data_IF_776040267333
#
_entry.id   IF_776040267333
#
_cell.length_a   1.000
_cell.length_b   1.000
_cell.length_c   1.000
_cell.angle_alpha   90.00
_cell.angle_beta   90.00
_cell.angle_gamma   90.00
#
_symmetry.space_group_name_H-M   'P 1'
#
loop_
_entity.id
_entity.type
_entity.pdbx_description
1 polymer ?
#
# COMPACT_ATOMS: atom_id res chain seq x y z
N UNK A 1 -13.69 14.09 -6.60
CA UNK A 1 -13.58 13.16 -7.99
C UNK A 1 -15.05 13.10 -7.97
N UNK A 2 -15.33 13.34 -9.70
CA UNK A 2 -16.33 13.50 -10.11
C UNK A 2 -16.49 11.36 -10.69
N UNK A 3 -17.59 10.74 -10.51
CA UNK A 3 -17.76 9.38 -10.80
C UNK A 3 -18.02 9.28 -12.60
N UNK A 4 -17.12 8.71 -13.38
CA UNK A 4 -17.17 8.46 -15.22
C UNK A 4 -18.50 8.05 -15.38
N UNK A 5 -19.19 7.27 -14.74
CA UNK A 5 -20.78 7.26 -14.88
C UNK A 5 -21.45 6.49 -13.67
N UNK A 6 -22.81 6.90 -13.63
CA UNK A 6 -23.70 6.53 -12.64
C UNK A 6 -25.00 5.97 -13.26
N UNK A 7 -25.60 4.98 -12.79
CA UNK A 7 -26.82 4.52 -13.16
C UNK A 7 -27.60 3.98 -12.11
N UNK A 8 -28.70 3.82 -12.22
CA UNK A 8 -29.86 3.29 -11.27
C UNK A 8 -30.67 2.20 -12.18
N UNK A 9 -30.86 1.44 -10.70
CA UNK A 9 -31.57 -0.27 -11.22
C UNK A 9 -32.78 -0.27 -10.21
N UNK A 10 -34.02 -0.61 -10.85
CA UNK A 10 -35.13 -0.77 -10.35
C UNK A 10 -35.97 -1.68 -10.68
N UNK A 11 -37.08 -2.22 -10.01
CA UNK A 11 -37.37 -3.71 -10.85
C UNK A 11 -38.21 -2.96 -11.51
N UNK A 12 -38.78 -3.92 -12.61
CA UNK A 12 -39.99 -3.41 -14.05
C UNK A 12 -41.17 -2.60 -13.57
N UNK A 13 -41.71 -3.25 -12.25
CA UNK A 13 -42.66 -3.07 -12.00
C UNK A 13 -42.88 -1.25 -11.65
N UNK A 14 -42.11 -1.46 -11.13
CA UNK A 14 -41.41 0.71 -10.94
C UNK A 14 -40.87 1.15 -11.81
N UNK A 15 -40.49 1.19 -12.99
CA UNK A 15 -39.76 1.71 -14.05
C UNK A 15 -40.76 2.65 -14.87
N UNK A 16 -42.15 2.48 -14.39
CA UNK A 16 -43.10 3.44 -15.15
C UNK A 16 -42.81 4.47 -13.93
N UNK A 17 -42.86 4.27 -12.75
CA UNK A 17 -42.61 6.00 -11.57
C UNK A 17 -41.14 6.37 -12.06
N UNK A 18 -40.52 5.88 -12.92
CA UNK A 18 -39.14 6.88 -13.19
C UNK A 18 -39.42 7.90 -14.61
N UNK A 19 -39.87 7.54 -15.21
CA UNK A 19 -40.57 7.81 -16.76
C UNK A 19 -40.92 9.10 -16.44
N UNK A 20 -41.89 9.26 -15.62
CA UNK A 20 -42.45 10.79 -15.17
C UNK A 20 -41.09 11.83 -14.55
N UNK A 21 -40.58 11.47 -13.78
CA UNK A 21 -39.41 12.30 -13.24
C UNK A 21 -37.92 11.92 -13.55
N UNK A 22 -37.43 11.78 -14.99
CA UNK A 22 -36.50 10.93 -15.97
C UNK A 22 -36.45 12.63 -15.73
N UNK A 23 -34.57 12.14 -15.58
CA UNK A 23 -33.85 13.80 -15.94
C UNK A 23 -33.95 13.86 -17.48
N UNK A 24 -33.51 14.87 -18.16
CA UNK A 24 -32.93 15.66 -19.55
C UNK A 24 -31.88 14.91 -19.90
N UNK A 25 -31.93 13.98 -20.92
CA UNK A 25 -30.36 13.36 -21.08
C UNK A 25 -30.65 12.24 -20.35
N UNK A 26 -31.25 11.06 -20.15
CA UNK A 26 -31.53 9.89 -19.98
C UNK A 26 -32.71 8.96 -20.41
N UNK A 27 -31.73 7.20 -20.69
CA UNK A 27 -32.50 6.05 -21.03
C UNK A 27 -32.76 5.54 -20.08
N UNK A 28 -33.98 5.00 -20.18
CA UNK A 28 -34.36 3.61 -19.78
C UNK A 28 -34.33 2.45 -20.58
N UNK A 29 -33.72 1.43 -19.87
CA UNK A 29 -33.44 -0.04 -20.55
C UNK A 29 -34.60 -0.57 -19.69
N UNK A 30 -34.58 -1.87 -20.54
CA UNK A 30 -35.94 -2.89 -19.80
C UNK A 30 -34.96 -4.01 -20.48
N UNK A 31 -35.74 -5.42 -19.61
CA UNK A 31 -34.82 -6.47 -20.41
C UNK A 31 -33.96 -7.39 -19.44
N UNK A 32 -33.58 -6.81 -18.60
CA UNK A 32 -32.48 -7.51 -17.07
C UNK A 32 -32.91 -8.14 -16.48
N UNK A 33 -33.85 -9.28 -16.74
CA UNK A 33 -35.11 -9.84 -16.00
C UNK A 33 -35.80 -9.41 -15.16
N UNK A 34 -35.86 -9.15 -14.24
CA UNK A 34 -37.00 -7.98 -13.53
C UNK A 34 -36.23 -6.58 -13.09
N UNK A 35 -35.33 -6.44 -13.48
CA UNK A 35 -34.49 -5.14 -13.61
C UNK A 35 -34.73 -4.02 -14.87
N UNK A 36 -35.02 -3.01 -14.68
CA UNK A 36 -34.70 -1.71 -15.63
C UNK A 36 -33.50 -0.86 -14.89
N UNK A 37 -32.81 -0.42 -15.93
CA UNK A 37 -31.93 0.29 -15.67
C UNK A 37 -31.77 2.08 -16.33
N UNK A 38 -31.62 3.09 -15.64
CA UNK A 38 -31.60 4.00 -16.05
C UNK A 38 -30.52 4.50 -16.25
N UNK A 39 -30.03 4.96 -17.36
CA UNK A 39 -28.68 5.42 -17.17
C UNK A 39 -28.45 7.03 -17.73
N UNK A 40 -27.91 7.88 -17.26
CA UNK A 40 -27.59 9.12 -17.28
C UNK A 40 -26.30 9.91 -18.09
N UNK A 41 -26.71 10.89 -19.12
CA UNK A 41 -25.42 11.52 -19.41
C UNK A 41 -24.73 12.64 -18.83
N UNK A 42 -25.68 12.84 -17.99
CA UNK A 42 -24.98 13.84 -17.08
C UNK A 42 -24.57 13.15 -15.62
N UNK A 43 -23.40 12.98 -15.28
CA UNK A 43 -22.97 12.18 -13.93
C UNK A 43 -23.20 12.65 -12.88
N UNK A 44 -24.65 12.49 -12.17
CA UNK A 44 -24.83 13.34 -10.87
C UNK A 44 -25.38 12.53 -9.81
N UNK A 45 -24.46 11.78 -9.16
CA UNK A 45 -24.88 10.53 -8.07
C UNK A 45 -26.24 11.16 -7.24
N UNK A 46 -26.13 12.38 -6.77
CA UNK A 46 -26.96 13.10 -5.78
C UNK A 46 -28.13 13.40 -6.66
N UNK A 47 -28.81 13.65 -7.82
CA UNK A 47 -29.89 13.52 -8.19
C UNK A 47 -30.50 11.94 -8.38
N UNK A 48 -29.06 10.80 -8.25
CA UNK A 48 -30.24 9.30 -8.69
C UNK A 48 -30.37 9.12 -6.58
N UNK A 49 -29.44 9.72 -6.12
CA UNK A 49 -29.75 9.43 -4.38
C UNK A 49 -31.17 10.36 -4.34
N UNK A 50 -31.51 11.44 -4.21
CA UNK A 50 -32.80 12.17 -4.73
C UNK A 50 -33.66 10.79 -5.25
N UNK A 51 -33.77 10.60 -5.98
CA UNK A 51 -34.73 9.93 -7.57
C UNK A 51 -35.04 8.40 -6.50
N UNK A 52 -34.24 7.90 -5.84
CA UNK A 52 -34.21 6.72 -5.13
C UNK A 52 -35.19 6.93 -3.94
N UNK A 53 -35.03 8.60 -3.27
CA UNK A 53 -36.34 7.86 -2.31
C UNK A 53 -37.58 7.82 -2.29
N UNK A 54 -37.99 8.16 -3.58
CA UNK A 54 -39.30 8.31 -4.45
C UNK A 54 -40.04 6.93 -4.78
N UNK A 55 -38.87 5.88 -5.18
CA UNK A 55 -38.92 4.93 -6.38
C UNK A 55 -39.33 3.69 -5.07
N UNK A 56 -40.45 2.96 -5.17
CA UNK A 56 -41.50 2.00 -4.01
C UNK A 56 -40.30 0.72 -4.05
N UNK A 57 -40.13 0.24 -3.14
CA UNK A 57 -39.38 -1.59 -3.28
C UNK A 57 -37.66 -1.09 -3.60
N UNK A 58 -36.83 -2.07 -4.21
CA UNK A 58 -35.09 -2.50 -4.40
C UNK A 58 -35.28 -1.53 -5.72
N UNK A 59 -34.18 -0.91 -4.90
CA UNK A 59 -33.18 0.42 -6.01
C UNK A 59 -31.96 -0.21 -5.73
N UNK A 60 -31.54 -0.29 -6.64
CA UNK A 60 -29.48 0.07 -6.76
C UNK A 60 -29.30 1.64 -6.80
N UNK A 61 -28.12 2.13 -7.01
CA UNK A 61 -27.58 3.36 -7.52
C UNK A 61 -25.95 2.46 -7.99
N UNK A 62 -25.19 2.57 -9.08
CA UNK A 62 -23.79 2.36 -9.39
C UNK A 62 -23.46 3.30 -9.58
N UNK A 63 -22.05 3.23 -9.59
CA UNK A 63 -21.09 4.54 -9.96
C UNK A 63 -19.75 3.79 -10.02
N UNK A 64 -19.22 4.42 -10.86
CA UNK A 64 -17.47 3.95 -11.48
C UNK A 64 -17.21 5.18 -11.63
N UNK A 65 -15.79 5.20 -11.06
CA UNK A 65 -14.69 6.33 -10.84
C UNK A 65 -13.42 6.06 -11.69
N UNK A 66 -13.35 6.56 -13.10
CA UNK A 66 -12.11 6.76 -14.17
C UNK A 66 -11.79 4.85 -14.07
N UNK A 67 -12.54 4.16 -14.20
CA UNK A 67 -12.16 2.35 -14.08
C UNK A 67 -11.67 2.16 -12.81
N UNK A 68 -11.02 3.12 -12.04
CA UNK A 68 -10.18 2.81 -11.12
C UNK A 68 -10.76 2.87 -9.96
N UNK A 69 -12.50 2.38 -9.41
CA UNK A 69 -13.38 2.17 -8.65
C UNK A 69 -14.61 2.24 -8.69
N UNK A 70 -15.32 1.45 -7.90
CA UNK A 70 -16.94 1.69 -7.98
C UNK A 70 -17.49 1.61 -6.42
N UNK A 71 -18.93 2.17 -6.64
CA UNK A 71 -19.78 1.50 -5.13
C UNK A 71 -21.10 1.20 -5.64
N UNK A 72 -21.84 0.54 -5.03
CA UNK A 72 -23.10 0.47 -4.85
C UNK A 72 -23.94 0.71 -3.71
N UNK A 73 -24.88 1.38 -3.88
CA UNK A 73 -25.90 1.70 -2.85
C UNK A 73 -27.08 1.01 -3.33
N UNK A 74 -27.28 0.15 -2.21
CA UNK A 74 -28.95 -0.29 -1.86
C UNK A 74 -29.79 0.38 -1.25
N UNK A 75 -30.95 0.74 -1.82
CA UNK A 75 -32.24 0.81 -1.40
C UNK A 75 -33.46 0.26 -1.64
N UNK A 76 -33.86 0.18 -0.31
CA UNK A 76 -35.69 -0.27 -0.73
C UNK A 76 -37.00 0.55 0.29
N UNK A 77 -37.81 0.87 -0.38
CA UNK A 77 -38.53 2.11 -0.44
C UNK A 77 -38.01 3.57 0.34
N UNK A 78 -37.03 3.76 -0.74
CA UNK A 78 -36.39 5.35 -0.46
C UNK A 78 -35.43 5.50 1.13
N UNK A 79 -35.57 4.40 1.64
CA UNK A 79 -34.37 4.25 2.63
C UNK A 79 -32.96 3.34 1.95
N UNK A 80 -31.84 4.17 2.46
CA UNK A 80 -30.55 3.14 2.17
C UNK A 80 -30.26 2.11 2.92
N UNK A 81 -30.48 1.30 2.67
CA UNK A 81 -29.55 0.23 3.64
C UNK A 81 -28.56 -0.49 3.75
N UNK A 82 -27.64 -0.62 2.59
CA UNK A 82 -26.29 -1.34 2.56
C UNK A 82 -25.59 -0.60 0.97
N UNK A 83 -24.26 -0.38 1.47
CA UNK A 83 -23.58 0.40 0.70
C UNK A 83 -22.43 -0.76 0.71
N UNK A 84 -21.64 -1.25 -0.65
CA UNK A 84 -20.77 -1.51 -0.94
C UNK A 84 -19.72 -1.06 -1.66
N UNK A 85 -18.20 -1.28 -2.10
CA UNK A 85 -17.97 -0.67 -2.82
C UNK A 85 -16.36 -1.85 -3.14
N UNK A 86 -15.68 -1.37 -4.30
CA UNK A 86 -14.50 -2.17 -4.57
C UNK A 86 -13.55 -2.46 -3.88
N UNK A 87 -13.27 -1.34 -2.71
CA UNK A 87 -12.35 -1.15 -2.07
C UNK A 87 -12.50 -2.06 -0.77
N UNK A 88 -12.97 -1.91 0.43
CA UNK A 88 -12.95 -2.33 1.22
C UNK A 88 -14.32 -2.28 2.06
N UNK A 89 -15.23 -0.96 2.19
CA UNK A 89 -16.13 -0.44 2.52
C UNK A 89 -17.42 -1.43 2.17
N UNK A 90 -17.97 -2.43 3.23
CA UNK A 90 -18.97 -2.92 3.35
C UNK A 90 -19.75 -2.75 4.10
N UNK A 91 -20.78 -2.01 4.05
CA UNK A 91 -21.82 -1.39 5.33
C UNK A 91 -23.14 -2.48 5.20
N UNK A 92 -23.42 -3.17 5.76
CA UNK A 92 -25.43 -3.95 5.94
C UNK A 92 -24.81 -4.78 4.84
N UNK A 93 -23.60 -5.50 4.33
CA UNK A 93 -23.91 -6.08 2.75
C UNK A 93 -24.32 -7.18 3.22
N UNK A 94 -24.94 -7.98 4.21
CA UNK A 94 -25.60 -9.07 4.68
C UNK A 94 -26.98 -8.39 4.67
N UNK A 95 -27.81 -7.27 4.86
CA UNK A 95 -28.81 -7.06 4.33
C UNK A 95 -29.34 -6.92 2.92
N UNK A 96 -28.33 -6.48 2.30
CA UNK A 96 -28.30 -6.58 0.46
C UNK A 96 -28.48 -8.17 0.15
N UNK A 97 -27.80 -9.05 0.94
CA UNK A 97 -27.68 -10.40 0.47
C UNK A 97 -29.28 -10.97 0.65
N UNK A 98 -29.74 -10.52 2.07
CA UNK A 98 -30.59 -11.07 2.49
C UNK A 98 -32.23 -11.13 1.64
N UNK A 99 -31.76 -9.82 1.24
CA UNK A 99 -33.25 -9.18 0.39
C UNK A 99 -33.47 -9.17 -0.98
N UNK A 100 -32.24 -9.31 -1.36
CA UNK A 100 -32.21 -9.46 -3.17
C UNK A 100 -32.00 -10.82 -3.37
N UNK A 101 -31.53 -11.24 -2.29
CA UNK A 101 -30.46 -13.25 -2.82
C UNK A 101 -31.25 -14.22 -1.75
N UNK A 102 -32.76 -14.17 -1.74
CA UNK A 102 -33.10 -15.30 -0.80
C UNK A 102 -33.47 -16.63 -1.05
N UNK A 103 -32.76 -17.01 -2.58
CA UNK A 103 -32.77 -18.49 -3.03
C UNK A 103 -31.57 -18.94 -3.46
N UNK A 104 -30.52 -17.46 -3.51
CA UNK A 104 -28.86 -17.84 -3.83
C UNK A 104 -28.11 -17.77 -2.45
N UNK A 105 -27.52 -18.98 -1.85
CA UNK A 105 -26.99 -19.46 -0.79
C UNK A 105 -25.39 -18.83 -1.00
N UNK A 106 -25.01 -18.73 -1.66
CA UNK A 106 -23.67 -17.73 -2.36
C UNK A 106 -23.31 -16.66 -2.49
N UNK A 107 -24.64 -15.72 -2.56
CA UNK A 107 -24.85 -14.24 -3.01
C UNK A 107 -23.96 -13.09 -2.14
N UNK A 108 -24.03 -14.17 -0.61
CA UNK A 108 -23.08 -13.29 0.45
C UNK A 108 -21.70 -13.53 0.41
N UNK A 109 -21.54 -14.74 0.20
CA UNK A 109 -20.19 -15.09 -0.30
C UNK A 109 -19.40 -14.71 -1.05
N UNK A 110 -20.44 -14.80 -2.41
CA UNK A 110 -19.98 -13.57 -3.39
C UNK A 110 -19.54 -12.20 -3.37
N UNK A 111 -20.37 -11.40 -2.61
CA UNK A 111 -20.34 -9.95 -2.34
C UNK A 111 -19.44 -9.49 -1.14
N UNK A 112 -19.00 -10.52 -0.51
CA UNK A 112 -18.16 -10.44 0.40
C UNK A 112 -16.70 -10.57 -0.16
N UNK A 113 -16.39 -11.44 -1.10
CA UNK A 113 -15.36 -11.96 -2.38
C UNK A 113 -14.73 -10.62 -3.05
N UNK A 114 -15.45 -9.86 -3.28
CA UNK A 114 -15.52 -8.94 -4.38
C UNK A 114 -14.18 -7.53 -3.72
N UNK A 115 -13.81 -8.02 -2.64
CA UNK A 115 -12.92 -7.45 -1.77
C UNK A 115 -11.61 -7.86 -2.24
N UNK A 116 -11.61 -9.20 -2.37
CA UNK A 116 -10.54 -10.13 -2.53
C UNK A 116 -10.14 -10.18 -3.85
N UNK A 117 -10.52 -9.48 -4.89
CA UNK A 117 -10.55 -9.52 -6.73
C UNK A 117 -8.97 -9.01 -6.64
N UNK A 118 -9.00 -9.32 -7.88
CA UNK A 118 -7.33 -8.68 -8.07
C UNK A 118 -7.29 -7.26 -8.81
N UNK A 119 -8.35 -7.24 -9.46
CA UNK A 119 -8.79 -6.08 -10.41
C UNK A 119 -9.88 -5.32 -10.26
N UNK A 120 -9.96 -3.76 -10.80
CA UNK A 120 -11.62 -3.62 -10.85
C UNK A 120 -12.45 -4.42 -11.31
N UNK A 121 -11.62 -4.65 -12.77
CA UNK A 121 -12.32 -5.71 -13.70
C UNK A 121 -12.87 -6.83 -13.41
N UNK A 122 -12.25 -7.74 -12.40
CA UNK A 122 -12.54 -8.98 -12.29
C UNK A 122 -13.61 -8.70 -10.71
N UNK A 123 -13.63 -7.62 -10.07
CA UNK A 123 -14.45 -7.48 -9.34
C UNK A 123 -15.57 -6.48 -9.52
N UNK A 124 -15.88 -5.94 -10.72
CA UNK A 124 -16.67 -5.85 -11.20
C UNK A 124 -17.66 -6.77 -12.18
N UNK A 125 -17.08 -7.85 -12.88
CA UNK A 125 -17.74 -9.09 -13.23
C UNK A 125 -18.30 -10.20 -12.36
N UNK A 126 -17.40 -10.18 -11.02
CA UNK A 126 -17.85 -10.60 -9.04
C UNK A 126 -19.61 -9.96 -9.22
N UNK A 127 -19.42 -8.69 -9.65
CA UNK A 127 -20.69 -7.98 -9.23
C UNK A 127 -22.25 -8.03 -9.89
N UNK A 128 -21.50 -8.18 -11.11
CA UNK A 128 -22.44 -8.54 -12.47
C UNK A 128 -22.74 -9.64 -12.85
N UNK A 129 -22.04 -10.50 -12.19
CA UNK A 129 -22.28 -12.35 -12.06
C UNK A 129 -23.62 -12.62 -11.38
N UNK A 130 -23.31 -11.65 -9.67
CA UNK A 130 -23.88 -12.00 -9.13
C UNK A 130 -25.13 -11.71 -8.69
N UNK A 131 -25.72 -10.27 -9.58
CA UNK A 131 -26.82 -9.60 -9.37
C UNK A 131 -27.69 -9.65 -11.04
N UNK A 132 -26.97 -10.34 -12.24
CA UNK A 132 -27.14 -10.93 -13.07
C UNK A 132 -27.41 -9.60 -14.06
N UNK A 133 -26.34 -8.09 -13.58
CA UNK A 133 -27.11 -6.82 -14.40
C UNK A 133 -25.56 -6.19 -15.09
N UNK A 134 -26.14 -5.37 -16.00
CA UNK A 134 -24.62 -4.45 -16.88
C UNK A 134 -24.45 -3.48 -16.02
N UNK A 135 -23.21 -3.79 -15.12
CA UNK A 135 -22.84 -2.84 -14.14
C UNK A 135 -22.40 -1.70 -14.90
N UNK A 136 -21.20 -2.28 -16.15
CA UNK A 136 -20.28 -1.17 -16.51
C UNK A 136 -21.18 0.00 -17.76
N UNK A 137 -22.52 -0.38 -18.08
CA UNK A 137 -23.13 0.43 -19.17
C UNK A 137 -22.95 1.61 -19.04
N UNK A 138 -22.61 2.43 -20.44
CA UNK A 138 -22.48 3.70 -20.09
C UNK A 138 -23.85 3.86 -21.16
N UNK A 139 -23.83 5.51 -20.77
CA UNK A 139 -24.71 6.22 -21.69
C UNK A 139 -24.96 6.23 -22.94
N UNK A 140 -23.93 6.11 -23.77
CA UNK A 140 -23.40 6.16 -25.24
C UNK A 140 -23.31 5.00 -26.10
N UNK A 141 -23.86 3.63 -25.23
CA UNK A 141 -23.91 2.43 -25.66
C UNK A 141 -25.15 2.01 -26.37
N UNK A 142 -25.17 1.87 -27.71
CA UNK A 142 -26.73 1.55 -28.31
C UNK A 142 -27.15 0.34 -27.97
N UNK A 143 -26.43 -0.63 -27.79
CA UNK A 143 -26.78 -2.04 -27.07
C UNK A 143 -26.13 -2.48 -25.94
N UNK A 144 -26.95 -2.95 -25.22
CA UNK A 144 -26.02 -3.50 -23.58
C UNK A 144 -26.77 -4.63 -23.19
N UNK A 145 -25.61 -5.59 -23.36
CA UNK A 145 -26.14 -7.47 -23.36
C UNK A 145 -26.77 -7.58 -21.94
N UNK A 146 -27.92 -8.50 -21.80
CA UNK A 146 -27.90 -8.70 -20.63
C UNK A 146 -26.68 -9.47 -20.07
N UNK A 147 -26.38 -9.58 -18.94
CA UNK A 147 -25.25 -10.54 -17.81
C UNK A 147 -26.19 -11.97 -17.34
N UNK A 148 -25.55 -12.60 -17.75
CA UNK A 148 -26.14 -13.80 -16.72
C UNK A 148 -25.51 -14.46 -15.56
N UNK A 149 -26.48 -14.57 -14.79
CA UNK A 149 -26.08 -15.25 -13.30
C UNK A 149 -24.95 -16.17 -13.44
N UNK A 150 -24.32 -16.15 -12.59
CA UNK A 150 -22.74 -16.92 -12.55
C UNK A 150 -22.18 -16.91 -11.05
N UNK A 151 -21.55 -18.16 -11.17
CA UNK A 151 -20.06 -18.11 -10.16
C UNK A 151 -18.71 -18.46 -11.24
N UNK A 152 -18.76 -18.19 -12.18
CA UNK A 152 -17.11 -18.73 -12.93
C UNK A 152 -16.52 -17.45 -12.15
N UNK A 153 -16.58 -16.54 -11.90
CA UNK A 153 -15.46 -15.54 -11.66
C UNK A 153 -15.25 -15.67 -9.90
N UNK A 154 -16.34 -16.06 -9.22
CA UNK A 154 -16.39 -16.74 -8.25
C UNK A 154 -15.50 -17.89 -7.62
N UNK A 155 -15.93 -19.02 -8.42
CA UNK A 155 -14.87 -19.74 -8.36
C UNK A 155 -13.28 -20.25 -8.82
N UNK A 156 -12.86 -19.40 -10.16
CA UNK A 156 -11.91 -18.43 -10.17
C UNK A 156 -11.23 -17.97 -9.13
N UNK A 157 -11.23 -17.48 -8.36
CA UNK A 157 -10.89 -16.04 -7.40
C UNK A 157 -10.98 -17.57 -6.44
N UNK A 158 -11.66 -18.41 -5.83
CA UNK A 158 -11.87 -19.51 -4.88
C UNK A 158 -10.47 -20.31 -5.31
N UNK A 159 -10.22 -20.70 -6.46
CA UNK A 159 -9.46 -21.72 -7.10
C UNK A 159 -7.82 -20.99 -7.41
N UNK A 160 -8.05 -19.88 -7.35
CA UNK A 160 -6.38 -18.76 -6.89
C UNK A 160 -5.88 -19.13 -5.74
N UNK A 161 -7.20 -18.56 -5.05
CA UNK A 161 -7.01 -18.52 -3.48
C UNK A 161 -6.14 -19.96 -3.10
N UNK A 162 -7.17 -20.59 -3.45
CA UNK A 162 -6.55 -22.34 -3.19
C UNK A 162 -5.27 -22.69 -3.21
N UNK A 163 -5.16 -22.04 -4.65
CA UNK A 163 -3.79 -22.64 -5.63
C UNK A 163 -2.98 -22.23 -4.73
N UNK A 164 -2.74 -20.82 -4.23
CA UNK A 164 -1.85 -19.96 -3.55
C UNK A 164 -1.70 -20.78 -2.22
N UNK A 165 -2.82 -20.74 -1.16
CA UNK A 165 -2.73 -21.45 -0.40
C UNK A 165 -2.18 -23.29 -0.07
N UNK A 166 -2.27 -23.58 -1.22
CA UNK A 166 -1.49 -25.11 -1.11
C UNK A 166 -0.01 -24.74 -1.60
N UNK A 167 0.67 -23.49 -2.01
CA UNK A 167 1.65 -23.59 -2.42
C UNK A 167 2.95 -23.54 -1.24
N UNK A 168 4.13 -24.09 -1.47
CA UNK A 168 5.09 -24.30 0.10
C UNK A 168 5.44 -22.61 -0.04
N UNK A 169 5.58 -22.63 1.33
CA UNK A 169 6.26 -21.14 2.23
C UNK A 169 7.80 -21.96 2.23
N UNK A 170 8.62 -20.56 1.08
CA UNK A 170 9.97 -20.93 1.24
C UNK A 170 10.48 -20.31 2.74
N UNK A 171 9.90 -19.83 3.42
CA UNK A 171 10.28 -19.68 4.94
C UNK A 171 9.20 -19.69 5.49
N UNK A 172 10.07 -20.54 7.02
CA UNK A 172 9.43 -20.58 8.00
C UNK A 172 9.27 -19.75 9.07
N UNK A 173 7.85 -19.22 9.80
CA UNK A 173 8.43 -18.20 10.89
C UNK A 173 8.39 -18.81 12.07
N UNK A 174 9.20 -18.08 13.07
CA UNK A 174 9.20 -18.60 14.45
C UNK A 174 8.99 -16.95 14.90
N UNK A 175 8.40 -17.07 16.31
CA UNK A 175 8.47 -16.14 16.89
C UNK A 175 9.67 -16.16 17.67
N UNK A 176 10.35 -15.17 17.84
CA UNK A 176 11.67 -15.09 18.92
C UNK A 176 11.31 -15.11 20.66
N UNK A 177 11.51 -15.58 21.19
CA UNK A 177 12.12 -15.03 22.79
C UNK A 177 12.99 -13.69 23.14
N UNK A 178 12.16 -13.19 23.62
CA UNK A 178 12.67 -11.97 23.56
C UNK A 178 14.44 -11.52 23.93
N UNK A 179 14.91 -12.55 24.47
CA UNK A 179 16.55 -12.66 24.66
C UNK A 179 17.02 -12.99 23.15
N UNK A 180 16.54 -13.79 22.77
CA UNK A 180 17.12 -14.05 21.16
C UNK A 180 16.87 -12.95 19.84
N UNK A 181 16.21 -12.07 20.82
CA UNK A 181 15.79 -10.54 19.62
C UNK A 181 17.30 -10.32 19.33
N UNK A 182 17.33 -9.10 17.88
CA UNK A 182 18.37 -8.75 17.11
C UNK A 182 19.01 -8.09 17.59
N UNK A 183 20.51 -7.97 17.41
CA UNK A 183 21.05 -7.01 18.50
C UNK A 183 20.77 -5.17 18.35
N UNK A 184 20.12 -5.41 17.01
CA UNK A 184 19.19 -3.84 16.70
C UNK A 184 18.21 -3.47 17.71
N UNK A 185 17.99 -4.44 18.93
CA UNK A 185 16.78 -4.21 19.80
C UNK A 185 17.05 -4.31 21.00
N UNK A 186 18.18 -5.07 20.98
CA UNK A 186 18.84 -4.67 22.54
C UNK A 186 19.48 -4.20 23.25
N UNK A 187 20.28 -3.81 24.37
CA UNK A 187 21.14 -3.51 24.48
C UNK A 187 22.28 -4.45 25.23
N UNK A 188 23.68 -4.20 25.54
CA UNK A 188 24.33 -5.06 25.79
C UNK A 188 24.11 -6.06 27.32
N UNK A 189 22.90 -5.61 27.83
CA UNK A 189 22.64 -6.04 29.02
C UNK A 189 21.03 -6.76 28.64
N UNK A 190 21.17 -7.33 27.71
CA UNK A 190 19.94 -7.68 27.01
C UNK A 190 18.36 -7.12 27.04
N UNK A 191 18.53 -5.62 27.18
CA UNK A 191 17.23 -5.29 27.36
C UNK A 191 16.68 -4.49 26.35
N UNK A 192 15.56 -4.25 26.52
CA UNK A 192 15.20 -3.03 24.85
C UNK A 192 15.16 -1.95 25.18
N UNK A 193 16.28 -1.38 24.37
CA UNK A 193 16.20 -0.15 24.64
C UNK A 193 14.64 1.14 24.49
N UNK A 194 14.75 2.09 24.92
CA UNK A 194 13.66 2.82 25.30
C UNK A 194 13.13 3.45 23.57
N UNK A 195 12.01 3.93 23.54
CA UNK A 195 11.45 4.31 22.00
C UNK A 195 11.90 3.75 20.94
N UNK A 196 11.25 2.67 20.72
CA UNK A 196 11.40 1.92 19.65
C UNK A 196 11.08 2.48 18.24
N UNK A 197 10.36 3.26 18.52
CA UNK A 197 8.89 3.07 17.57
C UNK A 197 9.06 3.85 15.76
N UNK A 198 10.04 5.02 15.77
CA UNK A 198 10.18 5.54 14.77
C UNK A 198 11.48 5.77 13.95
N UNK A 199 12.02 4.40 13.67
CA UNK A 199 12.95 4.25 13.27
C UNK A 199 13.74 3.27 13.58
N UNK A 200 14.13 2.54 12.32
CA UNK A 200 14.98 1.02 12.83
C UNK A 200 16.33 2.51 13.05
N UNK A 201 17.02 1.33 14.19
CA UNK A 201 17.94 1.54 14.85
C UNK A 201 18.89 1.15 13.95
N UNK A 202 20.07 2.14 13.55
CA UNK A 202 21.53 1.68 12.72
C UNK A 202 22.24 1.75 13.43
N UNK A 203 22.52 0.22 13.65
CA UNK A 203 24.01 0.26 13.44
C UNK A 203 25.51 0.63 13.06
N UNK A 204 26.23 1.49 13.48
CA UNK A 204 27.44 2.20 13.34
C UNK A 204 28.45 1.55 13.65
N UNK A 205 29.39 1.35 13.38
CA UNK A 205 31.45 1.11 13.76
C UNK A 205 31.73 2.30 13.82
N UNK A 206 32.34 3.01 14.67
CA UNK A 206 32.86 4.43 15.22
C UNK A 206 34.34 3.64 15.98
N UNK A 207 35.29 4.79 16.05
CA UNK A 207 36.19 4.25 16.69
C UNK A 207 36.24 4.06 17.92
N UNK A 208 35.69 3.83 18.41
CA UNK A 208 35.62 3.84 20.31
C UNK A 208 34.13 2.26 20.11
N UNK A 209 33.89 1.65 19.04
CA UNK A 209 33.33 0.44 18.65
C UNK A 209 32.12 0.69 18.27
N UNK A 210 30.84 -0.08 18.11
CA UNK A 210 30.01 -0.34 17.43
C UNK A 210 29.11 1.24 18.50
N UNK A 211 28.59 1.75 17.23
CA UNK A 211 27.44 2.62 18.43
C UNK A 211 26.03 2.71 17.63
N UNK A 212 24.96 2.82 18.65
CA UNK A 212 23.70 2.66 18.06
C UNK A 212 22.88 3.86 17.83
N UNK A 213 22.57 4.32 16.95
CA UNK A 213 21.75 5.56 16.63
C UNK A 213 20.33 5.31 16.25
N UNK A 214 19.58 6.16 17.44
CA UNK A 214 18.42 6.37 16.95
C UNK A 214 17.65 7.54 17.22
N UNK A 215 16.63 7.82 16.52
CA UNK A 215 15.90 9.32 16.73
C UNK A 215 15.09 8.82 17.87
N UNK A 216 14.67 10.18 18.76
CA UNK A 216 13.81 10.54 19.82
C UNK A 216 12.76 12.00 18.99
N UNK A 217 12.10 12.20 19.83
CA UNK A 217 11.11 13.34 19.66
C UNK A 217 11.93 14.41 19.55
N UNK A 218 12.66 14.70 19.60
CA UNK A 218 13.58 16.11 20.14
C UNK A 218 14.83 15.76 18.71
N UNK A 219 15.81 14.80 19.12
CA UNK A 219 17.11 14.89 18.42
C UNK A 219 17.39 13.23 18.10
N UNK A 220 18.56 13.17 17.80
CA UNK A 220 18.97 12.25 17.47
C UNK A 220 20.69 12.17 18.58
N UNK A 221 20.50 10.50 18.63
CA UNK A 221 20.92 9.97 20.21
C UNK A 221 21.45 8.96 19.39
N UNK A 222 23.01 8.60 19.87
CA UNK A 222 24.08 7.50 19.59
C UNK A 222 24.28 6.92 21.24
N UNK A 223 23.86 5.93 21.46
CA UNK A 223 24.64 5.78 22.20
C UNK A 223 25.90 4.22 22.08
N UNK A 224 26.42 3.89 23.77
CA UNK A 224 26.89 2.81 23.06
C UNK A 224 26.18 1.57 23.56
N UNK A 225 26.65 -0.17 23.08
CA UNK A 225 25.96 -1.07 23.05
C UNK A 225 25.03 -1.18 24.31
N UNK A 226 25.10 -0.60 25.88
CA UNK A 226 24.87 -1.10 27.02
C UNK A 226 23.71 0.31 27.29
N UNK A 227 23.71 1.19 26.24
CA UNK A 227 22.46 2.29 26.13
C UNK A 227 23.14 3.57 27.39
N UNK A 228 23.97 3.48 26.98
CA UNK A 228 24.62 4.79 27.52
C UNK A 228 25.21 5.78 26.14
N UNK A 229 24.51 6.93 26.60
CA UNK A 229 24.52 7.81 25.23
C UNK A 229 26.11 8.44 25.63
N UNK A 230 26.81 8.37 24.19
CA UNK A 230 27.85 8.92 23.73
C UNK A 230 27.76 9.99 23.29
N UNK A 231 27.07 10.77 22.42
CA UNK A 231 26.44 11.90 22.05
C UNK A 231 24.85 12.24 21.69
N UNK A 232 24.66 13.24 21.27
CA UNK A 232 22.88 14.19 21.43
C UNK A 232 23.47 15.05 20.10
N UNK A 233 22.52 14.79 19.24
CA UNK A 233 22.34 15.86 18.04
C UNK A 233 20.68 16.54 18.21
N UNK A 234 20.91 17.98 18.46
CA UNK A 234 19.70 18.62 18.76
C UNK A 234 19.31 19.51 17.60
N UNK A 235 18.56 19.32 16.64
CA UNK A 235 18.59 19.94 15.36
C UNK A 235 17.53 21.53 16.01
N UNK A 236 17.94 22.49 15.51
CA UNK A 236 16.45 23.55 15.73
C UNK A 236 14.85 23.18 15.39
N UNK A 237 14.87 22.46 16.12
CA UNK A 237 13.11 21.58 16.02
C UNK A 237 11.78 22.95 16.54
N UNK A 238 12.08 24.28 15.63
CA UNK A 238 10.55 24.75 15.66
C UNK A 238 9.53 24.10 16.14
N UNK A 239 8.15 24.41 17.14
CA UNK A 239 7.11 23.67 17.61
C UNK A 239 6.62 22.99 16.51
N UNK A 240 6.45 22.77 15.26
CA UNK A 240 6.23 21.88 14.20
C UNK A 240 6.87 21.60 12.96
N UNK A 241 8.31 20.65 13.51
CA UNK A 241 9.12 20.17 12.78
C UNK A 241 9.50 18.52 13.37
N UNK A 242 9.44 17.79 12.66
CA UNK A 242 9.79 16.48 12.72
C UNK A 242 11.31 16.06 11.95
N UNK A 243 11.93 15.11 12.40
CA UNK A 243 12.83 14.34 11.92
C UNK A 243 12.54 12.89 11.39
N UNK A 244 13.16 12.66 10.20
CA UNK A 244 12.96 11.16 9.69
C UNK A 244 14.31 10.41 10.01
N UNK A 245 14.00 8.91 9.45
CA UNK A 245 14.66 8.15 9.96
C UNK A 245 16.31 8.24 9.70
N UNK A 246 17.13 7.95 10.66
CA UNK A 246 18.35 8.15 10.07
C UNK A 246 19.10 7.75 8.65
N UNK A 247 20.05 8.29 8.48
CA UNK A 247 20.42 7.51 7.03
C UNK A 247 22.04 7.50 7.01
N UNK A 248 22.32 6.00 7.57
CA UNK A 248 24.33 5.64 7.85
C UNK A 248 24.27 5.48 6.20
N UNK A 249 25.45 6.33 5.90
CA UNK A 249 26.89 6.54 4.99
C UNK A 249 28.01 6.22 5.88
N UNK A 250 28.70 5.58 4.94
CA UNK A 250 30.25 4.80 5.36
C UNK A 250 30.88 5.69 6.43
N UNK A 251 31.06 6.65 6.25
CA UNK A 251 31.62 7.78 7.12
C UNK A 251 30.86 8.83 7.99
N UNK A 252 29.28 8.73 8.51
CA UNK A 252 28.81 9.43 8.58
C UNK A 252 27.45 9.66 8.87
N UNK A 253 26.34 10.26 9.11
CA UNK A 253 24.93 9.74 9.68
C UNK A 253 23.79 11.20 8.74
N UNK A 254 23.37 10.82 7.70
CA UNK A 254 22.44 11.92 7.20
C UNK A 254 21.50 11.88 8.35
N UNK A 255 20.63 13.12 8.89
CA UNK A 255 19.63 13.51 9.34
C UNK A 255 18.25 14.57 8.49
N UNK A 256 17.58 13.94 8.49
CA UNK A 256 16.47 14.67 7.41
C UNK A 256 15.63 15.41 8.71
N UNK A 257 15.47 16.59 8.02
CA UNK A 257 13.93 17.46 8.96
C UNK A 257 13.03 17.59 7.84
N UNK A 258 11.90 17.60 7.97
CA UNK A 258 10.60 17.94 7.36
C UNK A 258 9.92 19.49 7.80
N UNK A 259 9.17 19.55 7.01
CA UNK A 259 8.45 20.63 7.89
C UNK A 259 6.54 20.20 7.15
N UNK A 260 5.64 19.57 8.35
CA UNK A 260 4.09 19.74 8.45
C UNK A 260 3.73 20.65 7.35
N UNK A 261 4.12 22.17 7.52
CA UNK A 261 3.06 22.69 7.09
C UNK A 261 3.72 23.01 5.19
N UNK A 262 4.70 23.02 5.21
CA UNK A 262 5.61 23.26 3.68
C UNK A 262 6.45 21.80 3.20
N UNK A 263 5.67 21.06 2.85
CA UNK A 263 6.10 19.50 2.14
C UNK A 263 7.02 19.64 1.00
N UNK A 264 7.47 20.98 0.51
CA UNK A 264 8.24 21.09 -0.40
C UNK A 264 9.77 21.52 0.25
N UNK A 265 10.10 21.75 1.67
CA UNK A 265 11.31 21.67 1.89
C UNK A 265 12.01 20.97 3.09
N UNK A 266 12.68 20.60 2.77
CA UNK A 266 13.62 19.87 3.94
C UNK A 266 15.06 20.03 3.84
N UNK A 267 15.77 20.16 5.43
CA UNK A 267 16.79 20.40 5.53
C UNK A 267 17.60 19.12 5.78
N UNK A 268 18.79 18.74 5.30
CA UNK A 268 19.64 17.28 5.85
C UNK A 268 20.74 18.28 6.44
N UNK A 269 21.13 17.22 7.79
CA UNK A 269 22.85 17.09 8.19
C UNK A 269 23.39 15.99 7.86
N UNK A 270 24.37 16.02 7.63
CA UNK A 270 25.70 14.94 7.70
C UNK A 270 26.50 15.30 9.23
N UNK A 271 26.31 13.99 10.00
CA UNK A 271 26.93 14.13 11.34
C UNK A 271 27.92 13.36 11.31
N UNK A 272 28.91 13.83 12.07
CA UNK A 272 30.16 12.55 12.43
C UNK A 272 29.55 11.32 13.12
N UNK A 273 30.19 10.40 13.06
CA UNK A 273 29.36 9.05 14.00
C UNK A 273 30.52 9.50 15.24
N UNK A 274 31.45 10.12 15.17
CA UNK A 274 32.58 9.92 16.53
C UNK A 274 31.82 10.84 17.29
N UNK A 275 31.01 12.11 17.50
CA UNK A 275 30.71 12.91 18.34
C UNK A 275 29.73 14.01 17.93
N UNK A 276 28.83 13.17 17.18
CA UNK A 276 27.66 14.07 16.32
C UNK A 276 27.88 15.37 16.26
N UNK A 277 28.66 15.69 15.76
CA UNK A 277 29.04 17.50 14.83
C UNK A 277 29.23 17.15 13.49
N UNK A 278 28.26 18.49 12.94
CA UNK A 278 27.52 18.61 11.81
C UNK A 278 28.96 18.57 10.67
N UNK A 279 29.20 17.63 10.25
CA UNK A 279 30.34 17.70 8.87
C UNK A 279 29.56 18.58 7.79
N UNK A 280 28.19 18.54 7.19
CA UNK A 280 27.74 19.25 6.09
C UNK A 280 25.87 19.52 6.26
N UNK A 281 25.74 20.43 5.65
CA UNK A 281 24.21 20.92 5.96
C UNK A 281 24.11 21.23 4.24
N UNK A 282 23.12 20.63 4.17
CA UNK A 282 21.92 21.02 3.01
C UNK A 282 20.54 21.38 3.31
N UNK A 283 19.73 22.76 2.65
CA UNK A 283 18.60 22.64 2.36
C UNK A 283 17.98 22.26 1.14
N UNK A 284 17.10 21.70 0.89
CA UNK A 284 16.37 21.12 -0.46
C UNK A 284 14.63 21.53 -0.39
N UNK A 285 14.98 21.99 -1.64
CA UNK A 285 13.61 22.18 -2.28
C UNK A 285 13.00 20.86 -2.55
N UNK A 286 12.70 19.85 -2.11
CA UNK A 286 12.65 18.72 -2.43
C UNK A 286 12.01 17.88 -1.21
N UNK A 287 10.57 16.99 -0.78
CA UNK A 287 10.51 16.59 0.09
C UNK A 287 10.68 14.71 -0.04
N UNK A 288 10.88 14.11 -0.85
CA UNK A 288 11.27 13.09 -1.11
C UNK A 288 12.85 12.38 -0.81
N UNK A 289 13.86 13.76 -0.71
CA UNK A 289 14.61 13.62 -0.09
C UNK A 289 14.80 12.92 1.55
N UNK A 290 13.32 12.89 2.39
CA UNK A 290 13.29 12.35 3.01
C UNK A 290 13.85 10.69 3.30
N UNK A 291 13.52 10.18 1.83
CA UNK A 291 13.96 7.88 0.86
C UNK A 291 15.11 8.65 0.55
N UNK A 292 15.75 9.16 0.79
CA UNK A 292 17.00 9.30 0.72
C UNK A 292 17.65 8.11 0.99
N UNK A 293 18.88 7.03 0.56
CA UNK A 293 19.72 6.27 0.89
C UNK A 293 21.10 6.24 0.46
N UNK A 294 21.82 5.79 1.06
CA UNK A 294 23.41 5.52 0.88
C UNK A 294 23.87 4.31 -0.08
N UNK A 295 24.36 4.64 -0.86
CA UNK A 295 25.02 3.48 -2.06
C UNK A 295 26.36 2.80 -2.02
N UNK A 296 26.49 2.07 -1.13
CA UNK A 296 28.30 1.58 -1.04
C UNK A 296 28.88 1.11 -2.17
N UNK A 297 27.70 0.65 -3.57
CA UNK A 297 28.51 0.68 -4.49
C UNK A 297 28.89 1.51 -5.59
N UNK A 298 27.94 3.13 -5.24
CA UNK A 298 28.35 4.23 -5.62
C UNK A 298 28.64 5.03 -5.12
N UNK A 299 29.34 4.60 -3.72
CA UNK A 299 29.69 5.84 -2.65
C UNK A 299 28.81 7.13 -2.63
N UNK A 300 27.50 7.08 -3.23
CA UNK A 300 27.13 8.30 -2.75
C UNK A 300 25.65 8.18 -2.37
N UNK A 301 25.10 9.44 -1.59
CA UNK A 301 23.60 9.46 -1.45
C UNK A 301 22.57 9.51 -2.59
N UNK A 302 21.41 8.83 -2.89
CA UNK A 302 20.38 8.60 -3.94
C UNK A 302 18.94 8.58 -3.72
N UNK A 303 18.61 9.79 -4.06
CA UNK A 303 17.40 10.33 -3.52
C UNK A 303 16.09 10.40 -4.86
N UNK A 304 14.95 10.02 -5.21
CA UNK A 304 14.55 10.19 -6.43
C UNK A 304 13.47 11.77 -5.67
N UNK A 305 13.54 12.79 -6.72
CA UNK A 305 12.71 13.89 -6.67
C UNK A 305 11.65 13.96 -7.03
N UNK A 306 10.64 14.45 -6.39
CA UNK A 306 9.37 14.34 -6.37
C UNK A 306 8.91 15.57 -7.99
N UNK A 307 9.88 15.95 -7.41
CA UNK A 307 9.25 17.11 -8.67
C UNK A 307 9.83 17.19 -9.97
N UNK A 308 10.56 16.74 -10.31
CA UNK A 308 11.44 16.09 -11.79
C UNK A 308 11.32 14.33 -12.29
N UNK A 309 10.60 13.88 -11.16
CA UNK A 309 10.57 12.27 -11.24
C UNK A 309 12.40 11.71 -11.07
N UNK A 310 13.33 12.17 -11.46
CA UNK A 310 14.94 12.26 -11.71
C UNK A 310 14.88 11.34 -10.19
N UNK A 311 16.00 10.42 -10.53
CA UNK A 311 17.32 10.29 -9.71
C UNK A 311 18.47 10.97 -9.07
N UNK A 312 18.38 11.64 -8.01
CA UNK A 312 19.65 12.82 -7.99
C UNK A 312 20.49 12.09 -6.71
N UNK A 313 21.52 12.35 -7.39
CA UNK A 313 22.99 11.45 -6.53
C UNK A 313 23.44 13.15 -6.16
N UNK A 314 24.18 12.23 -4.37
CA UNK A 314 24.67 13.53 -3.44
C UNK A 314 25.86 12.86 -3.05
N UNK A 315 27.09 13.32 -3.59
CA UNK A 315 28.40 13.36 -2.57
C UNK A 315 28.28 13.16 -0.56
N UNK A 316 29.12 13.31 -0.37
CA UNK A 316 29.40 13.09 1.44
C UNK A 316 29.04 14.47 1.41
N UNK A 317 29.37 15.61 0.88
CA UNK A 317 28.93 16.86 1.36
C UNK A 317 27.26 17.48 0.70
N UNK A 318 26.98 16.67 0.74
CA UNK A 318 25.09 16.49 -0.40
C UNK A 318 25.33 17.42 -1.37
N UNK A 319 26.70 17.69 -1.91
CA UNK A 319 26.55 18.20 -2.92
C UNK A 319 25.95 17.22 -4.28
N UNK A 320 24.86 18.07 -5.09
CA UNK A 320 24.67 17.52 -6.55
C UNK A 320 25.88 16.93 -7.21
N UNK A 321 25.85 15.39 -7.80
CA UNK A 321 27.24 15.05 -8.48
C UNK A 321 26.51 14.41 -10.14
N UNK A 322 25.14 14.16 -9.96
CA UNK A 322 24.41 13.54 -10.86
C UNK A 322 23.23 13.83 -10.99
N UNK A 323 22.91 14.04 -12.22
CA UNK A 323 20.76 13.36 -12.00
C UNK A 323 20.78 12.43 -12.97
N UNK A 324 19.96 11.31 -13.05
CA UNK A 324 19.17 10.75 -13.98
C UNK A 324 18.19 10.23 -14.15
N UNK A 325 17.11 10.96 -15.58
CA UNK A 325 16.12 10.94 -15.58
C UNK A 325 15.69 9.27 -16.43
N UNK A 326 14.68 8.78 -15.38
CA UNK A 326 14.86 7.15 -16.18
C UNK A 326 13.63 7.44 -17.37
N UNK A 327 13.76 6.58 -18.22
CA UNK A 327 13.27 6.93 -19.56
C UNK A 327 11.91 6.75 -19.82
N UNK A 328 10.93 6.51 -18.52
CA UNK A 328 9.53 6.38 -18.46
C UNK A 328 9.72 7.31 -17.02
N UNK A 329 8.28 8.38 -16.99
CA UNK A 329 8.20 8.76 -15.62
C UNK A 329 7.40 7.47 -14.34
N UNK A 330 8.68 7.57 -13.48
CA UNK A 330 8.35 6.66 -12.43
C UNK A 330 7.72 7.67 -10.78
N UNK A 331 6.91 7.77 -10.68
CA UNK A 331 6.16 8.27 -9.83
C UNK A 331 6.76 7.61 -8.37
N UNK A 332 7.23 8.30 -7.87
CA UNK A 332 7.32 8.96 -6.17
C UNK A 332 8.53 7.17 -5.56
N UNK A 333 9.76 7.73 -4.90
CA UNK A 333 10.41 6.63 -4.16
C UNK A 333 9.95 6.77 -2.91
N UNK A 334 8.65 6.67 -2.30
CA UNK A 334 8.45 6.44 -1.21
C UNK A 334 8.84 5.07 -0.08
N UNK A 335 8.69 3.99 -1.08
CA UNK A 335 9.35 2.92 -0.22
C UNK A 335 10.30 2.01 -1.02
N UNK A 336 11.06 2.75 -1.57
CA UNK A 336 12.71 2.34 -2.70
C UNK A 336 13.77 1.62 -1.66
N UNK A 337 14.98 1.09 -2.32
CA UNK A 337 15.81 0.64 -2.09
C UNK A 337 16.78 0.03 -3.63
N UNK A 338 18.00 -0.21 -3.02
CA UNK A 338 19.17 0.13 -4.10
C UNK A 338 19.74 -1.33 -4.18
N UNK A 339 19.90 -2.00 -5.27
CA UNK A 339 20.96 -3.33 -5.30
C UNK A 339 21.94 -3.22 -6.64
N UNK A 340 23.03 -2.92 -6.07
CA UNK A 340 24.23 -3.03 -7.05
C UNK A 340 23.88 -1.34 -7.57
N UNK A 341 23.83 -0.82 -9.26
CA UNK A 341 23.16 0.36 -9.94
C UNK A 341 21.82 0.15 -9.86
N UNK A 342 20.99 -0.04 -9.40
CA UNK A 342 19.61 -0.52 -9.73
C UNK A 342 18.42 0.16 -8.45
N UNK A 343 18.11 0.72 -8.64
CA UNK A 343 17.00 1.34 -7.77
C UNK A 343 15.49 0.50 -7.67
N UNK A 344 14.87 0.15 -6.87
CA UNK A 344 13.12 -0.70 -6.94
C UNK A 344 12.91 0.26 -6.19
N UNK A 345 11.52 0.47 -6.91
CA UNK A 345 10.45 1.45 -6.00
C UNK A 345 9.02 0.81 -6.37
N UNK A 346 8.35 1.22 -5.78
CA UNK A 346 6.93 0.67 -5.57
C UNK A 346 5.92 2.31 -6.62
N UNK A 347 5.48 0.88 -7.19
CA UNK A 347 4.19 2.10 -8.16
C UNK A 347 2.74 1.17 -8.36
N UNK A 348 1.86 2.44 -8.15
CA UNK A 348 0.67 1.93 -8.00
C UNK A 348 -0.27 2.10 -9.70
N UNK A 349 -0.73 0.94 -10.30
CA UNK A 349 -0.94 1.06 -11.62
C UNK A 349 -2.37 1.27 -11.67
N UNK A 350 -3.03 2.27 -13.21
CA UNK A 350 -4.27 2.88 -12.80
C UNK A 350 -5.70 1.25 -12.83
N UNK A 351 -5.24 0.73 -12.99
CA UNK A 351 -6.06 -0.71 -12.04
C UNK A 351 -6.13 -0.87 -11.07
N UNK A 352 -5.77 -0.15 -10.05
CA UNK A 352 -5.61 -0.08 -8.22
C UNK A 352 -3.98 -1.02 -8.06
N UNK A 353 -3.83 -1.71 -8.59
CA UNK A 353 -2.37 -2.59 -8.54
C UNK A 353 -1.59 -2.03 -7.96
N UNK A 354 -0.66 -2.64 -7.80
CA UNK A 354 0.71 -2.12 -7.35
C UNK A 354 1.82 -2.84 -8.40
N UNK A 355 2.70 -2.96 -9.05
CA UNK A 355 4.25 -3.08 -9.29
C UNK A 355 5.02 -2.68 -8.99
N UNK A 356 6.40 -3.42 -9.32
CA UNK A 356 7.65 -2.91 -9.11
C UNK A 356 8.39 -2.63 -9.84
N UNK A 357 9.12 -1.49 -9.55
CA UNK A 357 9.88 -0.64 -11.16
C UNK A 357 11.61 -0.87 -10.54
N UNK A 358 11.79 -1.18 -11.48
CA UNK A 358 13.45 -1.38 -11.54
C UNK A 358 13.98 -0.56 -12.52
N UNK A 359 14.79 0.40 -12.16
CA UNK A 359 15.45 1.51 -13.02
C UNK A 359 17.07 1.20 -12.63
N UNK A 360 17.78 0.81 -13.69
CA UNK A 360 19.31 0.75 -13.76
C UNK A 360 19.91 2.06 -14.18
N UNK A 361 20.55 2.79 -12.93
CA UNK A 361 20.85 3.87 -12.25
C UNK A 361 22.10 4.37 -13.87
N UNK A 362 22.32 3.16 -14.19
CA UNK A 362 23.68 3.91 -15.08
C UNK A 362 22.82 3.83 -16.48
N UNK A 363 22.14 2.60 -17.35
CA UNK A 363 21.62 2.95 -18.44
C UNK A 363 20.31 3.37 -18.53
N UNK A 364 19.94 3.57 -17.42
CA UNK A 364 18.40 4.32 -17.78
C UNK A 364 17.07 3.26 -18.21
N UNK A 365 17.52 2.17 -17.87
CA UNK A 365 16.80 1.06 -18.91
C UNK A 365 15.26 1.05 -17.13
N UNK A 366 14.46 0.76 -17.93
CA UNK A 366 13.48 0.25 -16.54
C UNK A 366 12.53 -0.77 -16.97
N UNK A 367 12.83 -1.78 -16.17
CA UNK A 367 11.80 -2.53 -16.41
C UNK A 367 10.93 -3.19 -14.94
N UNK A 368 9.73 -3.60 -15.51
CA UNK A 368 8.56 -3.60 -14.51
C UNK A 368 8.15 -5.18 -14.05
N UNK A 369 7.63 -5.40 -12.51
CA UNK A 369 7.64 -6.62 -12.12
C UNK A 369 6.24 -6.23 -11.78
N UNK A 370 5.39 -7.54 -12.55
CA UNK A 370 4.20 -7.22 -12.24
C UNK A 370 4.11 -8.10 -10.73
N UNK A 371 3.69 -7.98 -9.71
CA UNK A 371 3.21 -9.06 -8.49
C UNK A 371 1.82 -9.76 -8.84
N UNK A 372 1.57 -10.94 -8.58
CA UNK A 372 0.98 -11.93 -7.96
C UNK A 372 -0.53 -11.37 -7.82
N UNK A 373 -0.26 -10.93 -6.81
CA UNK A 373 -1.26 -10.60 -5.79
C UNK A 373 -1.41 -8.41 -5.69
N UNK A 374 -2.07 -8.01 -5.59
CA UNK A 374 -2.47 -6.79 -6.14
C UNK A 374 -1.89 -6.03 -4.55
N UNK A 375 -0.82 -5.93 -3.59
CA UNK A 375 -0.31 -5.84 -2.47
C UNK A 375 0.40 -4.57 -2.50
N UNK A 376 0.44 -3.70 -1.78
CA UNK A 376 0.82 -2.58 -1.59
C UNK A 376 2.03 -3.04 -0.78
N UNK A 377 3.29 -2.89 -1.94
CA UNK A 377 4.91 -3.03 -1.26
C UNK A 377 5.27 -1.83 -0.54
N UNK A 378 5.51 -2.16 0.61
CA UNK A 378 6.24 -1.09 1.89
C UNK A 378 7.97 -1.41 1.87
N UNK A 379 8.48 -2.62 1.75
CA UNK A 379 9.51 -2.56 2.67
C UNK A 379 10.55 -4.04 1.26
N UNK A 380 12.07 -3.40 1.39
CA UNK A 380 12.28 -4.37 -0.27
C UNK A 380 13.83 -4.46 0.32
N UNK A 381 13.85 -6.03 0.18
CA UNK A 381 15.06 -6.80 0.80
C UNK A 381 15.99 -7.42 0.22
N UNK A 382 16.82 -6.79 0.05
CA UNK A 382 17.72 -7.65 -1.60
C UNK A 382 18.07 -8.16 -1.68
N UNK A 383 18.49 -9.43 -0.55
CA UNK A 383 19.57 -10.84 -0.61
C UNK A 383 18.65 -12.09 -1.25
N UNK A 384 18.49 -12.24 -2.28
CA UNK A 384 17.80 -13.01 -2.75
C UNK A 384 16.29 -13.55 -2.77
N UNK A 385 15.81 -12.47 -1.91
CA UNK A 385 14.50 -12.83 -2.75
C UNK A 385 13.70 -11.69 -1.25
N UNK A 386 12.68 -10.50 -1.48
CA UNK A 386 11.37 -10.16 -0.94
C UNK A 386 11.42 -8.77 -0.82
N UNK A 387 10.36 -8.44 -1.15
CA UNK A 387 9.77 -7.11 -0.95
C UNK A 387 8.98 -7.19 0.10
N UNK A 388 8.34 -6.97 1.10
CA UNK A 388 7.08 -7.04 2.11
C UNK A 388 6.08 -6.21 2.58
N UNK A 389 5.09 -6.27 3.04
CA UNK A 389 3.76 -5.91 3.44
C UNK A 389 3.09 -4.79 2.78
N UNK A 390 1.65 -5.27 2.47
CA UNK A 390 0.31 -4.02 2.58
C UNK A 390 -0.80 -4.97 1.91
N UNK A 391 -1.69 -6.28 2.38
CA UNK A 391 -2.57 -5.92 1.50
C UNK A 391 -3.74 -4.57 1.43
N UNK A 392 -3.96 -5.07 0.12
CA UNK A 392 -4.77 -3.82 -0.08
C UNK A 392 -6.21 -3.99 0.93
N UNK A 393 -6.53 -2.63 1.41
CA UNK A 393 -7.25 -1.98 2.60
C UNK A 393 -6.22 -2.51 4.14
N UNK A 394 -6.00 -1.85 4.27
CA UNK A 394 -5.46 -1.14 5.65
C UNK A 394 -5.42 -2.28 7.51
N UNK A 395 -5.32 -3.47 6.78
CA UNK A 395 -5.61 -4.55 7.87
C UNK A 395 -4.13 -5.31 7.57
N UNK A 396 -3.45 -5.42 8.83
CA UNK A 396 -1.96 -5.91 8.56
C UNK A 396 -1.77 -7.12 9.06
N UNK A 397 -3.01 -7.92 8.42
CA UNK A 397 -3.03 -9.54 8.96
C UNK A 397 -2.13 -10.50 8.12
N UNK A 398 -1.48 -9.53 7.12
CA UNK A 398 -0.70 -10.62 6.47
C UNK A 398 0.70 -10.47 6.17
N UNK A 399 1.68 -11.07 5.98
CA UNK A 399 3.44 -10.61 5.53
C UNK A 399 3.19 -11.64 4.15
N UNK A 400 3.31 -11.25 2.80
CA UNK A 400 3.84 -11.34 1.66
C UNK A 400 5.30 -11.41 1.10
N UNK A 401 5.46 -12.66 0.86
CA UNK A 401 6.75 -12.53 0.57
C UNK A 401 6.86 -12.57 -1.75
N UNK A 402 7.49 -12.05 -2.23
CA UNK A 402 7.62 -11.80 -3.49
C UNK A 402 8.88 -12.35 -4.19
N UNK A 403 9.18 -12.88 -5.19
CA UNK A 403 10.64 -13.52 -6.04
C UNK A 403 10.53 -12.25 -6.98
N UNK A 404 11.68 -12.26 -7.66
CA UNK A 404 12.20 -10.89 -8.81
C UNK A 404 10.68 -11.26 -9.83
N UNK A 405 10.45 -12.58 -9.86
CA UNK A 405 9.46 -12.66 -11.15
C UNK A 405 7.65 -12.14 -10.53
N UNK A 406 7.88 -11.64 -9.50
CA UNK A 406 6.55 -11.09 -8.63
C UNK A 406 5.64 -12.04 -8.53
N UNK A 407 5.63 -13.14 -8.25
CA UNK A 407 5.46 -14.60 -7.47
C UNK A 407 5.63 -14.93 -6.34
N UNK A 408 4.47 -15.00 -5.65
CA UNK A 408 4.85 -15.06 -3.95
C UNK A 408 5.65 -16.55 -3.65
N UNK A 409 5.79 -16.55 -3.15
CA UNK A 409 7.42 -17.35 -2.79
C UNK A 409 6.61 -17.58 -1.04
N UNK A 410 6.54 -16.57 -0.34
CA UNK A 410 6.09 -17.46 0.85
C UNK A 410 4.73 -16.34 1.38
N UNK A 411 3.60 -17.03 2.52
CA UNK A 411 3.06 -16.19 3.18
C UNK A 411 2.67 -16.44 4.72
N UNK A 412 2.88 -15.58 5.08
CA UNK A 412 2.53 -15.94 7.09
C UNK A 412 1.35 -15.24 7.24
N UNK A 413 0.12 -15.49 7.68
CA UNK A 413 -0.47 -14.80 8.99
C UNK A 413 -0.21 -14.02 10.36
N UNK A 414 0.41 -12.81 9.98
CA UNK A 414 1.42 -12.31 11.59
C UNK A 414 0.49 -10.92 11.18
N UNK A 415 0.05 -10.77 12.63
CA UNK A 415 -0.73 -9.71 12.86
C UNK A 415 -0.02 -8.87 13.32
N UNK A 416 -0.30 -7.30 12.92
CA UNK A 416 0.76 -6.27 13.78
C UNK A 416 2.22 -6.16 12.92
N UNK A 417 2.33 -6.61 11.99
CA UNK A 417 3.90 -6.66 11.45
C UNK A 417 3.87 -5.47 10.67
N UNK A 418 4.80 -4.29 11.48
CA UNK A 418 4.92 -2.83 10.79
C UNK A 418 6.15 -2.82 10.08
N UNK A 419 7.26 -3.97 10.29
CA UNK A 419 8.66 -3.85 9.84
C UNK A 419 9.29 -5.08 9.27
N UNK A 420 10.08 -5.33 8.01
CA UNK A 420 10.62 -6.19 7.86
C UNK A 420 12.00 -5.60 7.57
N UNK A 421 13.10 -6.74 8.01
CA UNK A 421 14.15 -5.59 7.75
C UNK A 421 14.92 -7.26 7.64
N UNK A 422 16.60 -6.87 7.01
CA UNK A 422 17.90 -8.35 7.63
C UNK A 422 19.02 -7.28 8.08
N UNK A 423 19.43 -8.27 8.99
CA UNK A 423 20.31 -8.12 9.66
C UNK A 423 21.56 -9.84 9.91
N UNK A 424 22.79 -8.97 9.65
CA UNK A 424 23.46 -10.28 9.71
C UNK A 424 23.25 -11.64 8.79
N UNK A 425 22.49 -11.63 8.05
CA UNK A 425 22.32 -12.79 6.96
C UNK A 425 20.59 -13.20 7.55
N UNK A 426 19.69 -12.60 8.24
CA UNK A 426 18.92 -13.35 8.92
C UNK A 426 17.84 -12.26 8.55
N UNK A 427 16.50 -12.78 8.38
CA UNK A 427 15.50 -11.88 7.62
C UNK A 427 14.36 -11.88 9.03
N UNK A 428 14.45 -10.65 9.61
CA UNK A 428 12.77 -10.51 10.88
C UNK A 428 11.92 -9.80 10.53
N UNK A 429 11.10 -9.79 11.37
CA UNK A 429 9.69 -9.06 10.92
C UNK A 429 9.54 -8.57 12.10
N UNK A 430 9.10 -7.02 12.84
CA UNK A 430 8.78 -6.80 13.89
C UNK A 430 7.04 -6.41 14.44
N UNK A 431 6.35 -6.99 14.67
CA UNK A 431 5.11 -6.73 15.08
C UNK A 431 4.70 -5.49 16.49
N UNK A 432 4.01 -4.61 16.24
CA UNK A 432 3.94 -3.78 17.05
C UNK A 432 2.76 -3.54 17.33
N UNK A 433 1.98 -2.88 18.65
CA UNK A 433 0.87 -2.35 19.23
C UNK A 433 0.36 -1.38 18.62
N UNK A 434 -0.67 -1.27 17.76
CA UNK A 434 -1.21 -0.01 17.17
C UNK A 434 -1.10 1.43 17.70
N UNK A 435 -1.84 1.02 19.16
CA UNK A 435 -1.73 2.05 19.60
C UNK A 435 -0.81 2.62 20.62
N UNK A 436 -0.08 1.83 21.26
CA UNK A 436 1.29 2.03 21.92
C UNK A 436 2.43 2.18 21.04
N UNK A 437 2.14 2.04 19.75
CA UNK A 437 3.34 1.20 18.55
C UNK A 437 4.77 0.36 19.37
N UNK A 438 4.74 0.26 20.13
CA UNK A 438 5.85 -0.84 20.85
C UNK A 438 5.98 -2.19 20.18
N UNK A 439 6.71 -2.76 20.03
CA UNK A 439 7.48 -4.15 19.79
C UNK A 439 5.93 -5.03 20.32
N UNK A 440 5.69 -5.77 20.00
CA UNK A 440 5.40 -6.74 20.64
C UNK A 440 5.47 -8.25 20.60
N UNK A 441 6.21 -8.60 19.31
CA UNK A 441 6.60 -9.45 18.91
C UNK A 441 7.85 -9.59 17.58
N UNK A 442 8.97 -10.17 17.70
CA UNK A 442 9.98 -10.38 16.77
C UNK A 442 9.81 -11.81 15.89
N UNK A 443 9.70 -11.99 14.44
CA UNK A 443 9.83 -13.32 14.10
C UNK A 443 10.78 -13.15 13.14
N UNK A 444 11.77 -14.61 13.20
CA UNK A 444 12.69 -14.83 12.35
C UNK A 444 11.96 -15.25 11.19
N UNK A 445 12.78 -14.86 9.92
CA UNK A 445 12.06 -16.10 8.64
C UNK A 445 13.18 -16.93 8.30
N UNK A 446 12.74 -17.67 8.61
CA UNK A 446 13.83 -18.55 8.16
C UNK A 446 13.82 -19.79 6.97
N UNK A 447 14.88 -19.57 6.06
CA UNK A 447 14.93 -20.06 4.64
C UNK A 447 14.93 -21.50 4.85
N UNK A 448 13.55 -22.68 4.43
CA UNK A 448 13.54 -23.90 4.37
C UNK A 448 14.62 -24.63 3.90
N UNK A 449 15.53 -24.21 3.03
CA UNK A 449 16.61 -25.10 1.91
C UNK A 449 17.91 -24.99 3.29
N UNK A 450 17.61 -24.45 3.97
CA UNK A 450 18.91 -24.15 5.34
C UNK A 450 18.78 -24.97 6.20
N UNK A 451 17.41 -25.66 6.35
CA UNK A 451 16.84 -26.56 7.63
C UNK A 451 17.13 -27.77 7.46
N UNK A 452 17.28 -28.43 6.21
CA UNK A 452 17.74 -29.73 6.11
C UNK A 452 19.08 -30.44 6.52
N UNK A 453 20.14 -29.31 6.76
CA UNK A 453 21.51 -29.53 7.02
C UNK A 453 21.58 -29.88 8.58
#
# INVERSE_FOLDING_TARGET
MGASFCNLYCKNEHADSLRERLPKGSRLLTGYGDWSVLLLEEFNTRKLMYLARFIPGDVLIFYLYDDEAFGLYYYRDGKKLSYLDCGEYNSKVRIMAENLFQDDPLALKKLWAIKRGMSVDEKLALLEETFGLPFDAAYEQEEIPPVAKSSETYDRMNARAKALRNRPNRYQTELLPREEWPVSLQNGNGKLFPGIMRGIRVLMTNSKGHGIIYRTGEGIICSDKQGQEQWFFLPDLSAQRFLYEPIVGKDGIVVIRGNREDSARCTAWRLSPEDGSVLAQRDFDDDNVRYMRWSDEMDCYVYSSRKTGAFVFLDRELNEIRTALPEEHVCGFEYGDYVGHCAYTSHETNDGGWEIVRTDLTSREVSRIRLELPVYPRHMILSGACLCCGVAGFTFDSVVFFGWDGKVISRHHLEHIWHVWEEAGKLYGAAVDDKSHNIIGVYLFREKAKLRG
#
